data_IF_791773867242
#
_entry.id   IF_791773867242
#
_cell.length_a   1.000
_cell.length_b   1.000
_cell.length_c   1.000
_cell.angle_alpha   90.00
_cell.angle_beta   90.00
_cell.angle_gamma   90.00
#
_symmetry.space_group_name_H-M   'P 1'
#
loop_
_entity.id
_entity.type
_entity.pdbx_description
1 polymer ?
#
# COMPACT_ATOMS: atom_id res chain seq x y z
N UNK A 1 4.59 -1.53 44.19
CA UNK A 1 4.58 -1.76 43.09
C UNK A 1 5.47 -1.59 42.20
N UNK A 2 6.10 -1.80 41.56
CA UNK A 2 7.01 -1.02 40.47
C UNK A 2 6.41 -0.69 39.13
N UNK A 3 6.50 0.29 38.31
CA UNK A 3 6.17 0.91 37.63
C UNK A 3 6.96 -0.15 36.43
N UNK A 4 6.01 -1.01 35.71
CA UNK A 4 6.33 -1.65 34.90
C UNK A 4 7.07 -0.61 33.42
N UNK A 5 8.16 -1.01 32.87
CA UNK A 5 8.28 -0.55 31.22
C UNK A 5 7.50 -1.05 30.28
N UNK A 6 6.48 -0.38 29.88
CA UNK A 6 6.22 -0.21 28.61
C UNK A 6 7.03 -0.15 26.91
N UNK A 7 7.28 -0.95 25.90
CA UNK A 7 7.70 -0.69 25.18
C UNK A 7 6.60 -1.16 23.58
N UNK A 8 6.22 0.13 23.27
CA UNK A 8 5.63 0.11 22.08
C UNK A 8 5.83 -0.10 20.93
N UNK A 9 5.41 -1.27 19.92
CA UNK A 9 5.86 -0.88 18.31
C UNK A 9 4.47 -1.25 17.47
N UNK A 10 5.12 -0.54 16.71
CA UNK A 10 4.03 0.05 15.54
C UNK A 10 4.48 -0.71 14.28
N UNK A 11 4.10 -1.62 13.39
CA UNK A 11 4.31 -2.12 12.32
C UNK A 11 3.38 -1.67 11.17
N UNK A 12 4.38 -0.92 10.23
CA UNK A 12 3.21 -1.12 9.09
C UNK A 12 3.86 -1.80 7.60
N UNK A 13 3.15 -2.07 7.01
CA UNK A 13 4.05 -2.68 5.28
C UNK A 13 3.13 -2.18 4.31
N UNK A 14 3.86 -1.35 3.04
CA UNK A 14 3.32 -1.15 2.02
C UNK A 14 2.97 -2.09 0.96
N UNK A 15 1.68 -1.89 0.73
CA UNK A 15 1.37 -2.72 -0.41
C UNK A 15 1.48 -1.82 -1.58
N UNK A 16 3.07 -2.58 -2.05
CA UNK A 16 3.47 -2.42 -3.06
C UNK A 16 3.42 -3.35 -4.29
N UNK A 17 3.44 -2.82 -5.88
CA UNK A 17 3.65 -4.38 -6.59
C UNK A 17 4.90 -5.12 -6.25
N UNK A 18 5.38 -6.38 -6.81
CA UNK A 18 6.40 -7.40 -6.69
C UNK A 18 7.74 -6.52 -7.34
N UNK A 19 9.09 -6.13 -6.68
CA UNK A 19 9.83 -5.62 -7.51
C UNK A 19 10.64 -6.88 -8.42
N UNK A 20 11.87 -6.42 -9.27
CA UNK A 20 12.53 -7.34 -10.20
C UNK A 20 12.80 -9.23 -9.47
N UNK A 21 13.31 -8.65 -8.33
CA UNK A 21 14.09 -9.90 -7.70
C UNK A 21 13.15 -10.72 -7.50
N UNK A 22 11.99 -10.32 -6.79
CA UNK A 22 10.60 -11.37 -6.81
C UNK A 22 9.52 -11.83 -7.66
N UNK A 23 9.81 -11.25 -9.25
CA UNK A 23 9.45 -11.17 -10.27
C UNK A 23 8.42 -10.54 -11.01
N UNK A 24 8.68 -9.16 -10.61
CA UNK A 24 7.86 -8.18 -10.64
C UNK A 24 8.81 -7.44 -12.35
N UNK A 25 8.04 -6.42 -12.44
CA UNK A 25 8.76 -5.91 -13.86
C UNK A 25 9.63 -4.41 -13.10
N UNK A 26 10.47 -4.03 -14.13
CA UNK A 26 11.43 -3.30 -14.38
C UNK A 26 11.01 -1.71 -14.41
N UNK A 27 11.82 -0.81 -13.93
CA UNK A 27 11.43 0.39 -13.79
C UNK A 27 11.06 1.21 -14.48
N UNK A 28 12.23 0.86 -16.35
CA UNK A 28 11.62 0.89 -17.89
C UNK A 28 10.49 0.51 -18.32
N UNK A 29 9.83 0.07 -18.04
CA UNK A 29 8.62 -0.77 -18.61
C UNK A 29 7.06 -0.05 -18.12
N UNK A 30 6.55 0.55 -18.93
CA UNK A 30 5.47 1.91 -18.74
C UNK A 30 4.32 1.14 -18.58
N UNK A 31 3.20 0.33 -18.99
CA UNK A 31 2.03 -0.33 -19.18
C UNK A 31 1.48 -1.88 -19.30
N UNK A 32 2.92 -2.22 -18.62
CA UNK A 32 3.02 -3.97 -18.21
C UNK A 32 2.19 -4.05 -16.93
N UNK A 33 1.62 -4.89 -17.27
CA UNK A 33 0.61 -5.35 -15.92
C UNK A 33 1.73 -5.84 -14.85
N UNK A 34 2.05 -5.43 -13.63
CA UNK A 34 2.62 -5.22 -12.43
C UNK A 34 2.07 -6.64 -11.73
N UNK A 35 3.24 -7.53 -10.86
CA UNK A 35 2.85 -8.47 -10.72
C UNK A 35 2.91 -8.27 -8.77
N UNK A 36 1.79 -9.42 -8.39
CA UNK A 36 1.10 -8.80 -6.84
C UNK A 36 1.04 -10.20 -5.45
N UNK A 37 2.42 -11.02 -6.31
CA UNK A 37 2.25 -12.11 -5.42
C UNK A 37 2.88 -11.72 -3.83
N UNK A 38 3.22 -10.85 -3.34
CA UNK A 38 2.98 -10.36 -1.94
C UNK A 38 2.07 -10.14 -1.58
N UNK A 39 0.71 -9.88 -1.86
CA UNK A 39 -0.52 -9.32 -1.32
C UNK A 39 -0.90 -11.32 -1.52
N UNK A 40 -0.77 -11.67 -2.76
CA UNK A 40 -1.35 -13.00 -2.38
C UNK A 40 -0.89 -13.98 -2.33
N UNK A 41 0.42 -14.13 -1.76
CA UNK A 41 1.10 -15.42 -1.07
C UNK A 41 2.25 -14.96 -0.17
N UNK A 42 2.29 -13.38 0.24
CA UNK A 42 3.09 -12.68 1.07
C UNK A 42 2.42 -12.61 2.56
N UNK A 43 1.69 -11.74 2.06
CA UNK A 43 0.47 -11.33 3.29
C UNK A 43 0.14 -12.62 4.15
N UNK A 44 -0.42 -13.45 3.43
CA UNK A 44 -0.99 -14.92 4.45
C UNK A 44 0.15 -15.45 5.05
N UNK A 45 1.76 -15.46 4.81
CA UNK A 45 2.46 -15.93 5.45
C UNK A 45 2.95 -15.01 6.83
N UNK A 46 3.23 -14.03 6.70
CA UNK A 46 3.26 -12.86 7.27
C UNK A 46 2.14 -12.66 8.53
N UNK A 47 0.66 -12.75 8.04
CA UNK A 47 -0.45 -13.06 9.16
C UNK A 47 0.03 -14.04 10.49
N UNK A 48 0.58 -14.99 9.57
CA UNK A 48 0.96 -16.89 10.34
C UNK A 48 1.79 -16.23 11.55
N UNK A 49 2.86 -15.02 10.93
CA UNK A 49 3.92 -14.75 11.95
C UNK A 49 3.56 -13.82 13.05
N UNK A 50 2.79 -12.90 12.46
CA UNK A 50 2.04 -12.24 13.88
C UNK A 50 1.12 -12.77 14.66
N UNK A 51 0.43 -13.49 14.05
CA UNK A 51 -0.71 -14.19 14.79
C UNK A 51 0.15 -15.54 15.88
N UNK A 52 1.55 -15.63 15.85
CA UNK A 52 2.26 -16.43 16.86
C UNK A 52 3.17 -15.50 17.71
N UNK A 53 3.17 -13.93 17.43
CA UNK A 53 3.34 -12.94 18.60
C UNK A 53 2.17 -12.37 19.53
N UNK A 54 2.27 -12.68 20.48
CA UNK A 54 1.17 -11.53 21.51
C UNK A 54 1.42 -10.78 22.36
N UNK A 55 0.68 -10.00 22.81
CA UNK A 55 1.43 -9.27 23.99
C UNK A 55 0.87 -9.90 25.08
N UNK A 56 0.62 -8.90 26.07
CA UNK A 56 0.23 -9.38 27.81
C UNK A 56 -1.15 -10.22 27.98
N UNK A 57 -1.64 -9.24 27.19
CA UNK A 57 -3.23 -9.19 26.71
C UNK A 57 -3.51 -10.65 25.77
N UNK A 58 -2.58 -11.00 25.53
CA UNK A 58 -3.49 -12.18 24.32
C UNK A 58 -3.36 -11.39 22.85
N UNK A 59 -3.15 -10.36 22.79
CA UNK A 59 -3.91 -9.30 21.23
C UNK A 59 -2.52 -10.05 20.54
N UNK A 60 -2.72 -10.03 19.44
CA UNK A 60 -2.25 -10.28 18.41
C UNK A 60 -1.48 -8.86 17.99
N UNK A 61 -0.16 -8.67 17.24
CA UNK A 61 0.33 -7.68 16.52
C UNK A 61 -1.01 -6.68 15.56
N UNK A 62 -1.30 -5.45 15.71
CA UNK A 62 -1.59 -5.25 14.40
C UNK A 62 -0.56 -4.55 13.64
N UNK A 63 -1.54 -4.59 12.53
CA UNK A 63 -0.17 -3.69 11.28
C UNK A 63 -1.36 -2.96 10.64
N UNK A 64 -0.42 -2.06 9.92
CA UNK A 64 -1.13 -0.80 9.42
C UNK A 64 -0.82 -0.92 7.66
N UNK A 65 -1.76 -1.77 7.06
CA UNK A 65 -1.61 -1.77 5.33
C UNK A 65 -1.76 -0.22 4.55
N UNK A 66 -0.84 -0.26 3.33
CA UNK A 66 -0.63 1.46 2.91
C UNK A 66 -1.10 0.63 1.50
N UNK A 67 -1.77 0.37 1.33
CA UNK A 67 -2.54 0.63 -0.11
C UNK A 67 -1.88 1.26 -1.37
N UNK A 68 -1.56 1.74 -2.20
CA UNK A 68 -1.41 2.62 -3.55
C UNK A 68 -3.02 2.85 -3.88
N UNK A 69 -3.00 4.18 -4.20
CA UNK A 69 -3.96 4.94 -5.08
C UNK A 69 -3.24 6.39 -5.72
N UNK A 70 -2.78 5.98 -6.69
CA UNK A 70 -1.60 7.12 -7.26
C UNK A 70 -1.95 6.77 -9.07
N UNK A 71 -1.11 7.83 -9.92
CA UNK A 71 -1.21 8.05 -11.16
C UNK A 71 -0.40 6.59 -12.13
N UNK A 72 0.21 6.43 -11.27
CA UNK A 72 1.54 5.14 -12.35
C UNK A 72 -0.26 3.69 -11.95
N UNK A 73 -0.66 3.57 -11.17
CA UNK A 73 -2.26 2.98 -10.62
C UNK A 73 -3.11 2.73 -11.94
N UNK A 74 -3.45 4.39 -11.92
CA UNK A 74 -4.25 4.95 -13.20
C UNK A 74 -3.58 4.57 -14.25
N UNK A 75 -2.45 4.90 -14.72
CA UNK A 75 -1.75 4.79 -16.11
C UNK A 75 -1.62 3.45 -16.68
N UNK A 76 -1.49 1.97 -15.69
CA UNK A 76 -1.39 0.80 -15.75
C UNK A 76 -2.86 0.46 -15.64
N UNK A 77 -3.65 0.31 -15.44
CA UNK A 77 -4.87 -0.71 -14.97
C UNK A 77 -5.88 0.05 -15.14
N UNK A 78 -5.84 1.45 -15.64
CA UNK A 78 -7.47 2.79 -15.65
C UNK A 78 -8.04 2.71 -14.32
N UNK A 79 -7.67 2.75 -13.21
CA UNK A 79 -8.03 2.83 -11.82
C UNK A 79 -7.01 3.71 -11.21
N UNK A 80 -6.97 4.64 -10.35
CA UNK A 80 -5.99 5.06 -9.17
C UNK A 80 -5.93 4.18 -8.43
N UNK A 81 -7.02 3.53 -7.39
CA UNK A 81 -7.21 2.90 -6.43
C UNK A 81 -7.43 1.43 -7.32
N UNK A 82 -6.76 1.04 -8.14
CA UNK A 82 -7.49 -0.36 -8.67
C UNK A 82 -6.70 -1.59 -7.58
N UNK A 83 -5.26 -1.42 -6.82
CA UNK A 83 -5.26 -2.33 -5.84
C UNK A 83 -5.91 -2.22 -5.18
N UNK A 84 -6.99 -1.51 -4.31
CA UNK A 84 -8.04 -1.56 -3.12
C UNK A 84 -9.59 -1.82 -4.04
N UNK A 85 -9.76 -2.00 -5.68
CA UNK A 85 -10.46 -2.62 -6.25
C UNK A 85 -10.16 -4.33 -6.39
N UNK A 86 -9.13 -4.37 -6.96
CA UNK A 86 -9.00 -6.04 -7.25
C UNK A 86 -8.75 -7.06 -5.96
N UNK A 87 -8.21 -6.02 -4.60
CA UNK A 87 -7.52 -6.89 -3.41
C UNK A 87 -8.64 -6.59 -2.15
N UNK A 88 -10.04 -6.25 -2.72
CA UNK A 88 -10.97 -5.78 -1.64
C UNK A 88 -11.49 -6.62 -0.88
N UNK A 89 -11.64 -8.34 -1.32
CA UNK A 89 -11.64 -9.55 -0.19
C UNK A 89 -10.44 -9.48 0.58
N UNK A 90 -9.03 -8.81 0.55
CA UNK A 90 -7.97 -8.96 1.12
C UNK A 90 -8.01 -7.99 2.11
N UNK A 91 -8.40 -6.59 1.96
CA UNK A 91 -7.86 -4.75 2.59
C UNK A 91 -9.40 -5.68 3.55
N UNK A 92 -10.31 -6.02 3.25
CA UNK A 92 -11.47 -6.12 4.52
C UNK A 92 -11.22 -7.50 4.91
N UNK A 93 -10.69 -8.17 5.33
CA UNK A 93 -9.95 -9.17 5.85
C UNK A 93 -8.86 -8.97 6.72
N UNK A 94 -8.23 -8.06 6.22
CA UNK A 94 -7.28 -7.27 7.29
C UNK A 94 -8.25 -6.40 8.16
N UNK A 95 -8.94 -5.49 7.42
CA UNK A 95 -9.78 -4.91 8.27
C UNK A 95 -10.59 -5.63 9.77
N UNK A 96 -11.22 -6.62 8.98
CA UNK A 96 -12.06 -7.29 10.07
C UNK A 96 -11.05 -8.21 11.45
N UNK A 97 -9.85 -8.16 11.39
CA UNK A 97 -8.76 -8.42 12.01
C UNK A 97 -8.34 -7.28 12.89
N UNK A 98 -9.26 -6.28 12.70
CA UNK A 98 -8.65 -4.86 13.73
C UNK A 98 -7.28 -4.01 12.86
N UNK A 99 -6.72 -4.41 11.81
CA UNK A 99 -5.67 -4.05 11.24
C UNK A 99 -6.06 -2.88 10.87
N UNK A 100 -5.23 -1.92 10.20
CA UNK A 100 -5.82 -0.34 9.79
C UNK A 100 -5.24 -0.73 8.49
N UNK A 101 -6.09 0.23 7.32
CA UNK A 101 -5.86 0.28 5.85
C UNK A 101 -4.98 1.68 5.62
N UNK A 102 -4.16 2.19 5.35
CA UNK A 102 -3.56 3.47 5.14
C UNK A 102 -3.70 3.67 3.56
N UNK A 103 -3.51 4.72 3.48
CA UNK A 103 -2.42 5.37 1.52
C UNK A 103 -1.31 5.55 2.04
N UNK A 104 -0.80 4.85 0.68
CA UNK A 104 0.80 4.76 0.39
C UNK A 104 0.14 5.83 -1.87
N UNK A 105 0.44 6.59 -1.69
CA UNK A 105 0.23 7.26 -2.91
C UNK A 105 2.08 7.36 -2.82
N UNK A 106 2.32 6.88 -4.51
CA UNK A 106 3.78 7.38 -5.05
C UNK A 106 3.54 8.49 -6.77
N UNK A 107 4.56 9.72 -6.11
CA UNK A 107 4.67 10.79 -7.29
C UNK A 107 5.17 10.01 -8.72
N UNK A 108 5.29 8.72 -9.36
CA UNK A 108 6.27 8.30 -9.93
C UNK A 108 5.33 8.72 -11.47
N UNK A 109 5.96 9.47 -12.38
CA UNK A 109 5.22 9.81 -13.39
C UNK A 109 6.47 9.17 -14.34
N UNK A 110 5.66 8.66 -15.64
CA UNK A 110 6.62 8.34 -16.79
C UNK A 110 7.12 9.51 -17.26
N UNK A 111 8.51 9.56 -17.65
CA UNK A 111 9.17 10.10 -18.53
C UNK A 111 9.31 9.71 -20.09
N UNK A 112 8.56 10.08 -20.89
CA UNK A 112 8.36 9.57 -22.28
C UNK A 112 10.28 9.71 -22.98
N UNK A 113 10.74 11.06 -22.63
CA UNK A 113 12.39 11.31 -22.87
C UNK A 113 13.05 9.89 -22.59
N UNK A 114 12.90 9.50 -21.17
CA UNK A 114 13.97 8.51 -20.61
C UNK A 114 13.61 7.33 -20.68
N UNK A 115 12.40 7.15 -21.29
CA UNK A 115 11.55 5.53 -21.08
C UNK A 115 11.49 5.17 -19.69
N UNK A 116 11.54 5.38 -18.79
CA UNK A 116 11.18 5.05 -17.29
C UNK A 116 10.32 5.58 -16.48
N UNK A 117 10.14 5.34 -15.56
CA UNK A 117 9.16 6.02 -14.02
C UNK A 117 10.47 6.65 -12.99
N UNK A 118 9.93 7.74 -13.17
CA UNK A 118 11.15 8.72 -12.38
C UNK A 118 10.07 9.43 -10.76
N UNK A 119 10.81 9.77 -9.75
CA UNK A 119 9.77 10.14 -8.53
C UNK A 119 9.47 11.96 -9.08
N UNK A 120 8.59 12.69 -9.29
CA UNK A 120 8.60 13.81 -9.38
C UNK A 120 8.67 14.75 -7.93
N UNK A 121 9.16 15.79 -8.53
CA UNK A 121 9.54 16.98 -7.24
C UNK A 121 9.73 17.86 -7.16
N UNK A 122 9.24 18.64 -8.79
CA UNK A 122 9.85 19.81 -9.38
C UNK A 122 7.81 20.64 -10.02
N UNK A 123 7.33 19.77 -10.08
CA UNK A 123 5.88 20.06 -11.04
C UNK A 123 4.68 19.93 -9.89
N UNK A 124 4.72 21.15 -8.91
CA UNK A 124 4.11 20.94 -7.96
C UNK A 124 2.38 20.73 -8.21
N UNK A 125 1.92 21.44 -9.72
CA UNK A 125 0.72 21.33 -9.77
C UNK A 125 0.33 19.93 -9.96
N UNK A 126 1.28 19.22 -10.69
CA UNK A 126 0.97 17.71 -11.02
C UNK A 126 1.21 17.03 -10.13
N UNK A 127 2.06 16.83 -8.53
CA UNK A 127 1.87 16.55 -7.90
C UNK A 127 0.94 16.76 -6.80
N UNK A 128 0.18 17.84 -6.79
CA UNK A 128 -1.36 17.88 -6.44
C UNK A 128 -1.96 17.50 -6.75
N UNK A 129 -2.02 17.21 -8.22
CA UNK A 129 -3.03 16.31 -8.85
C UNK A 129 -3.26 15.23 -8.79
N UNK A 130 -2.34 14.84 -8.79
CA UNK A 130 -1.81 13.40 -8.45
C UNK A 130 -2.29 12.43 -6.89
N UNK A 131 -2.03 13.39 -6.02
CA UNK A 131 -1.98 13.30 -4.57
C UNK A 131 -3.90 13.35 -4.62
N UNK A 132 -4.61 14.31 -5.31
CA UNK A 132 -5.79 14.51 -4.92
C UNK A 132 -6.85 13.73 -5.82
N UNK A 133 -6.11 13.13 -6.54
CA UNK A 133 -7.05 11.95 -7.11
C UNK A 133 -7.12 10.68 -6.72
N UNK A 134 -5.97 10.74 -6.46
CA UNK A 134 -5.46 9.23 -5.75
C UNK A 134 -5.89 9.40 -4.36
N UNK A 135 -6.24 10.70 -3.20
CA UNK A 135 -7.04 10.49 -2.37
C UNK A 135 -8.68 10.04 -2.27
N UNK A 136 -9.10 10.83 -3.68
CA UNK A 136 -10.64 11.18 -3.83
C UNK A 136 -10.79 9.48 -4.41
N UNK A 137 -9.78 8.52 -5.58
CA UNK A 137 -10.44 7.43 -5.86
C UNK A 137 -10.30 6.29 -4.50
N UNK A 138 -8.73 6.25 -3.27
CA UNK A 138 -9.17 5.34 -2.55
C UNK A 138 -10.20 5.61 -1.78
N UNK A 139 -10.65 7.20 -1.35
CA UNK A 139 -12.12 7.02 -0.12
C UNK A 139 -13.16 6.61 -0.80
N UNK A 140 -13.29 7.28 -1.61
CA UNK A 140 -14.11 6.56 -2.75
C UNK A 140 -14.71 5.20 -3.08
N UNK A 141 -13.08 4.48 -2.98
CA UNK A 141 -13.43 2.88 -2.62
C UNK A 141 -13.45 2.24 -1.97
N UNK A 142 -13.16 2.73 -0.42
CA UNK A 142 -12.53 2.36 0.85
C UNK A 142 -13.94 2.56 1.83
N UNK A 143 -14.56 3.99 1.13
CA UNK A 143 -15.54 4.69 2.02
C UNK A 143 -15.35 5.19 3.16
N UNK A 144 -14.11 5.33 3.64
CA UNK A 144 -13.92 5.91 4.86
C UNK A 144 -12.37 6.83 4.14
N UNK A 145 -11.87 8.03 5.34
CA UNK A 145 -10.86 8.60 5.40
C UNK A 145 -9.44 7.89 5.79
N UNK A 146 -8.66 8.22 5.48
CA UNK A 146 -7.50 6.92 5.95
C UNK A 146 -6.89 7.48 7.34
N UNK A 147 -6.31 7.33 8.00
CA UNK A 147 -5.98 7.81 9.43
C UNK A 147 -4.04 7.83 9.30
N UNK A 148 -3.54 6.99 8.29
CA UNK A 148 -2.22 6.84 8.10
C UNK A 148 -1.88 7.14 6.65
N UNK A 149 -0.83 7.68 6.43
CA UNK A 149 -0.58 8.13 4.76
C UNK A 149 0.98 7.99 4.87
#
# INVERSE_FOLDING_TARGET
>A
MGKRSELSFVICCDVDPDCPTLGGVRFDVYKDRLMWNGLTKGIPKVLKVFDSVKDIDGNHAKVTWFFRSDEQMKLIYEDYAWPLNEFRWLWKKLESRGDEIGWHPHVWRWSERNKCWFQEVNDEDWISNCLEEGFSSFTNTTGFFPSSV
#
